data_IF_522952460850
#
_entry.id   IF_522952460850
#
_cell.length_a   1.000
_cell.length_b   1.000
_cell.length_c   1.000
_cell.angle_alpha   90.00
_cell.angle_beta   90.00
_cell.angle_gamma   90.00
#
_symmetry.space_group_name_H-M   'P 1'
#
loop_
_entity.id
_entity.type
_entity.pdbx_description
1 polymer ?
#
# COMPACT_ATOMS: atom_id res chain seq x y z
N UNK A 1 -2.05 -4.29 -18.70
CA UNK A 1 -1.75 -2.91 -19.08
C UNK A 1 -2.70 -1.82 -18.38
N UNK A 2 -2.42 -1.26 -17.35
CA UNK A 2 -3.24 -0.30 -17.05
C UNK A 2 -3.01 0.92 -17.69
N UNK A 3 -4.07 1.64 -17.99
CA UNK A 3 -4.05 2.94 -18.63
C UNK A 3 -4.97 3.97 -17.89
N UNK A 4 -4.27 4.76 -17.24
CA UNK A 4 -5.14 6.21 -16.61
C UNK A 4 -5.14 7.07 -17.89
N UNK A 5 -6.66 7.62 -17.81
CA UNK A 5 -6.89 8.45 -18.96
C UNK A 5 -7.74 9.32 -18.10
N UNK A 6 -7.62 11.29 -18.69
CA UNK A 6 -8.45 12.30 -18.27
C UNK A 6 -9.44 12.27 -19.31
N UNK A 7 -10.96 12.15 -18.32
CA UNK A 7 -11.79 12.35 -19.48
C UNK A 7 -12.73 13.36 -18.82
N UNK A 8 -13.93 13.94 -19.98
CA UNK A 8 -14.62 15.19 -19.36
C UNK A 8 -16.17 14.90 -18.88
N UNK A 9 -16.79 14.60 -18.15
CA UNK A 9 -17.86 13.54 -17.82
C UNK A 9 -19.08 14.81 -18.09
N UNK A 10 -19.64 14.78 -19.48
CA UNK A 10 -20.64 15.47 -19.85
C UNK A 10 -21.98 15.59 -19.39
N UNK A 11 -22.24 14.22 -18.00
CA UNK A 11 -23.67 14.94 -17.21
C UNK A 11 -23.03 15.40 -16.40
N UNK A 12 -22.19 15.62 -15.21
CA UNK A 12 -21.89 16.17 -14.04
C UNK A 12 -20.70 17.43 -14.97
N UNK A 13 -20.30 17.59 -15.93
CA UNK A 13 -19.60 18.72 -16.25
C UNK A 13 -18.35 19.00 -15.85
N UNK A 14 -17.86 17.97 -15.54
CA UNK A 14 -16.43 17.76 -14.52
C UNK A 14 -15.76 17.12 -15.23
N UNK A 15 -13.83 17.14 -14.73
CA UNK A 15 -13.14 16.52 -15.29
C UNK A 15 -13.32 14.94 -14.12
N UNK A 16 -12.56 13.94 -14.93
CA UNK A 16 -12.78 12.74 -14.05
C UNK A 16 -11.51 11.85 -14.62
N UNK A 17 -11.15 10.96 -13.75
CA UNK A 17 -10.07 9.96 -14.14
C UNK A 17 -10.23 8.86 -14.47
N UNK A 18 -10.35 8.21 -15.64
CA UNK A 18 -10.61 7.02 -16.03
C UNK A 18 -9.97 5.76 -16.39
N UNK A 19 -9.84 4.84 -15.24
CA UNK A 19 -8.79 3.70 -15.50
C UNK A 19 -9.25 1.99 -16.20
N UNK A 20 -8.58 1.91 -17.68
CA UNK A 20 -9.06 1.04 -18.23
C UNK A 20 -8.45 -0.27 -17.45
N UNK A 21 -9.30 -1.23 -16.85
CA UNK A 21 -8.51 -2.87 -16.76
C UNK A 21 -9.28 -3.90 -17.47
N UNK A 22 -8.48 -4.88 -17.59
CA UNK A 22 -8.22 -6.02 -18.51
C UNK A 22 -7.78 -6.76 -17.89
N UNK A 23 -8.73 -7.26 -16.88
CA UNK A 23 -8.29 -8.46 -15.40
C UNK A 23 -8.25 -10.31 -15.75
N UNK A 24 -9.29 -10.47 -16.80
CA UNK A 24 -9.71 -11.79 -17.04
C UNK A 24 -9.02 -12.47 -17.69
N UNK A 25 -7.79 -12.28 -17.83
CA UNK A 25 -6.41 -13.36 -18.56
C UNK A 25 -5.89 -13.81 -17.45
N UNK A 26 -6.11 -13.70 -16.42
CA UNK A 26 -4.98 -13.61 -15.15
C UNK A 26 -5.63 -13.75 -13.94
N UNK A 27 -5.90 -15.14 -13.21
CA UNK A 27 -6.19 -15.03 -11.96
C UNK A 27 -6.28 -13.97 -10.90
N UNK A 28 -4.43 -13.47 -10.47
CA UNK A 28 -4.23 -12.35 -9.88
C UNK A 28 -4.86 -11.33 -10.06
N UNK A 29 -4.98 -11.09 -11.36
CA UNK A 29 -5.49 -9.10 -12.01
C UNK A 29 -6.80 -9.16 -11.87
N UNK A 30 -7.73 -10.32 -11.31
CA UNK A 30 -9.00 -10.44 -10.68
C UNK A 30 -9.17 -10.33 -9.45
N UNK A 31 -8.51 -10.93 -8.50
CA UNK A 31 -8.33 -10.90 -7.29
C UNK A 31 -7.83 -9.64 -7.38
N UNK A 32 -7.12 -8.65 -7.78
CA UNK A 32 -6.27 -7.49 -7.34
C UNK A 32 -7.85 -5.93 -7.77
N UNK A 33 -8.14 -6.48 -8.89
CA UNK A 33 -9.58 -5.98 -9.43
C UNK A 33 -10.53 -5.58 -8.31
N UNK A 34 -11.11 -6.62 -8.50
CA UNK A 34 -12.02 -7.43 -7.02
C UNK A 34 -11.91 -6.59 -5.48
N UNK A 35 -11.01 -6.67 -5.17
CA UNK A 35 -9.88 -6.06 -4.10
C UNK A 35 -10.00 -4.51 -4.55
N UNK A 36 -9.81 -3.70 -4.60
CA UNK A 36 -9.67 -2.15 -5.81
C UNK A 36 -11.24 -1.91 -5.54
N UNK A 37 -12.25 -2.91 -5.95
CA UNK A 37 -13.64 -1.90 -6.10
C UNK A 37 -13.98 -2.21 -5.03
N UNK A 38 -14.18 -3.35 -4.45
CA UNK A 38 -14.40 -3.41 -2.82
C UNK A 38 -14.19 -2.41 -2.02
N UNK A 39 -12.79 -2.17 -1.97
CA UNK A 39 -12.78 -1.11 -1.20
C UNK A 39 -12.83 -0.17 -1.22
N UNK A 40 -12.41 0.45 -2.16
CA UNK A 40 -12.99 1.61 -2.58
C UNK A 40 -14.48 2.13 -2.93
N UNK A 41 -15.14 1.22 -2.76
CA UNK A 41 -16.93 1.77 -3.16
C UNK A 41 -17.35 1.93 -1.48
N UNK A 42 -16.13 1.05 -0.82
CA UNK A 42 -16.82 1.11 0.79
C UNK A 42 -15.90 2.84 2.07
N UNK A 43 -14.90 2.99 1.57
CA UNK A 43 -14.03 4.04 1.51
C UNK A 43 -14.74 5.59 0.85
N UNK A 44 -14.78 6.64 1.98
CA UNK A 44 -15.02 7.92 1.55
C UNK A 44 -14.32 8.51 3.04
N UNK A 45 -13.40 9.32 2.00
CA UNK A 45 -12.43 9.80 2.81
C UNK A 45 -11.92 10.98 1.55
N UNK A 46 -11.20 12.41 1.74
CA UNK A 46 -10.88 13.35 0.61
C UNK A 46 -9.40 12.68 0.29
N UNK A 47 -8.46 12.17 1.20
CA UNK A 47 -7.56 11.73 1.07
C UNK A 47 -7.20 9.89 -0.09
N UNK A 48 -8.90 9.46 0.17
CA UNK A 48 -8.49 8.77 -0.86
C UNK A 48 -9.36 8.66 -2.17
N UNK A 49 -8.65 7.71 -3.25
CA UNK A 49 -9.48 7.87 -4.48
C UNK A 49 -10.79 7.38 -4.09
N UNK A 50 -11.75 7.83 -4.22
CA UNK A 50 -13.71 7.26 -4.57
C UNK A 50 -13.42 6.78 -6.27
N UNK A 51 -14.66 5.54 -6.39
CA UNK A 51 -15.10 5.22 -7.86
C UNK A 51 -16.31 5.66 -7.42
N UNK A 52 -16.69 6.90 -8.48
CA UNK A 52 -17.90 7.51 -8.97
C UNK A 52 -18.79 6.74 -9.33
N UNK A 53 -18.04 5.88 -10.43
CA UNK A 53 -19.14 4.98 -11.57
C UNK A 53 -18.28 4.05 -11.76
N UNK A 54 -18.93 2.55 -12.33
CA UNK A 54 -17.93 1.88 -13.18
C UNK A 54 -18.82 1.28 -14.59
N UNK A 55 -18.15 1.25 -15.62
CA UNK A 55 -18.69 0.89 -17.28
C UNK A 55 -18.03 -0.09 -17.73
N UNK A 56 -18.77 -1.06 -17.95
CA UNK A 56 -18.43 -2.19 -18.58
C UNK A 56 -19.72 -2.82 -19.21
N UNK A 57 -19.80 -4.34 -20.09
CA UNK A 57 -20.43 -4.97 -20.75
C UNK A 57 -21.42 -5.03 -20.34
N UNK A 58 -22.70 -5.24 -21.19
CA UNK A 58 -24.05 -5.61 -20.16
C UNK A 58 -24.43 -6.72 -19.60
N UNK A 59 -23.89 -7.82 -20.05
CA UNK A 59 -23.41 -9.30 -20.32
C UNK A 59 -22.07 -9.90 -19.60
N UNK A 60 -22.12 -10.76 -18.84
CA UNK A 60 -20.50 -11.15 -17.88
C UNK A 60 -20.16 -12.03 -19.59
N UNK A 61 -20.39 -12.08 -20.30
CA UNK A 61 -19.82 -13.14 -21.88
C UNK A 61 -19.04 -12.41 -22.53
N UNK A 62 -19.70 -11.03 -22.48
CA UNK A 62 -18.82 -9.76 -23.03
C UNK A 62 -17.90 -8.68 -22.23
N UNK A 63 -18.45 -9.40 -20.96
CA UNK A 63 -17.40 -8.59 -20.30
C UNK A 63 -15.67 -9.35 -20.30
N UNK A 64 -14.95 -7.69 -21.36
CA UNK A 64 -13.40 -8.29 -21.05
C UNK A 64 -12.94 -7.14 -20.49
N UNK A 65 -12.95 -5.68 -20.57
CA UNK A 65 -12.56 -4.78 -20.06
C UNK A 65 -13.50 -4.24 -18.60
N UNK A 66 -13.01 -3.77 -17.84
CA UNK A 66 -14.25 -2.75 -16.19
C UNK A 66 -12.89 -1.20 -16.44
N UNK A 67 -14.14 -0.34 -16.45
CA UNK A 67 -13.58 1.04 -16.73
C UNK A 67 -14.26 1.47 -14.91
N UNK A 68 -13.45 1.64 -14.32
CA UNK A 68 -13.71 2.26 -13.05
C UNK A 68 -13.24 3.70 -13.36
N UNK A 69 -13.89 4.71 -12.70
CA UNK A 69 -13.93 5.90 -12.64
C UNK A 69 -14.19 6.77 -11.52
N UNK A 70 -13.24 8.27 -11.52
CA UNK A 70 -12.90 8.49 -10.22
C UNK A 70 -13.17 10.26 -9.97
N UNK A 71 -13.04 10.83 -9.46
CA UNK A 71 -12.55 12.48 -9.00
C UNK A 71 -11.38 12.75 -9.67
N UNK A 72 -10.96 13.67 -9.97
CA UNK A 72 -9.26 14.10 -10.25
C UNK A 72 -9.12 14.94 -9.05
N UNK A 73 -8.52 14.14 -7.74
CA UNK A 73 -8.28 14.61 -6.50
C UNK A 73 -6.40 14.90 -6.58
N UNK A 74 -6.12 16.12 -5.93
CA UNK A 74 -4.40 16.40 -5.98
C UNK A 74 -4.46 15.55 -3.93
N UNK A 75 -3.13 14.72 -4.67
CA UNK A 75 -3.05 14.04 -3.40
C UNK A 75 -3.62 13.10 -2.50
N UNK A 76 -4.03 12.03 -3.52
CA UNK A 76 -4.88 10.99 -2.78
C UNK A 76 -4.61 9.76 -3.51
N UNK A 77 -4.59 8.84 -2.13
CA UNK A 77 -3.75 7.39 -2.02
C UNK A 77 -5.01 6.84 -3.12
N UNK A 78 -4.01 5.97 -4.14
CA UNK A 78 -4.76 5.28 -5.49
C UNK A 78 -4.10 3.81 -5.16
N UNK A 79 -4.75 2.69 -6.02
CA UNK A 79 -4.39 1.52 -6.49
C UNK A 79 -4.12 0.55 -5.28
N UNK A 80 -5.65 0.28 -4.60
CA UNK A 80 -5.55 -0.60 -3.79
C UNK A 80 -6.07 -1.66 -3.82
N UNK A 81 -5.20 -2.66 -5.29
CA UNK A 81 -4.91 -3.71 -5.80
C UNK A 81 -4.45 -5.03 -5.11
N UNK A 82 -3.10 -4.73 -4.52
CA UNK A 82 -2.29 -4.97 -3.59
C UNK A 82 -2.70 -5.15 -1.84
N UNK A 83 -3.98 -4.07 -1.43
CA UNK A 83 -4.46 -4.26 -0.57
C UNK A 83 -4.34 -5.74 0.46
N UNK A 84 -4.95 -5.78 1.71
CA UNK A 84 -5.37 -7.33 2.27
C UNK A 84 -5.64 -6.41 3.72
N UNK A 85 -6.60 -7.16 4.38
CA UNK A 85 -7.19 -6.70 5.42
C UNK A 85 -5.99 -7.23 6.28
N UNK A 86 -5.27 -6.16 7.50
CA UNK A 86 -4.35 -6.72 8.37
C UNK A 86 -5.21 -7.84 9.32
N UNK A 87 -4.25 -9.19 9.19
CA UNK A 87 -4.41 -10.24 10.14
C UNK A 87 -3.30 -10.63 10.73
N UNK A 88 -2.91 -10.64 11.56
CA UNK A 88 -1.99 -10.56 12.87
C UNK A 88 -1.79 -12.55 12.61
N UNK A 89 -3.23 -12.90 12.77
CA UNK A 89 -3.11 -14.09 13.17
C UNK A 89 -3.10 -15.20 12.05
N UNK A 90 -3.53 -14.57 10.83
CA UNK A 90 -3.50 -15.84 9.48
C UNK A 90 -2.68 -15.53 8.80
N UNK A 91 -1.84 -16.85 7.90
CA UNK A 91 -0.86 -16.83 7.06
C UNK A 91 -1.70 -16.32 5.39
N UNK A 92 -1.51 -15.08 5.03
CA UNK A 92 -1.51 -14.86 3.53
C UNK A 92 -0.46 -15.73 3.16
N UNK A 93 -0.10 -16.71 3.08
CA UNK A 93 0.77 -17.80 2.70
C UNK A 93 1.02 -17.76 1.04
N UNK A 94 -0.17 -16.81 0.44
CA UNK A 94 0.26 -16.33 -0.63
C UNK A 94 1.14 -15.76 -1.18
N UNK A 95 2.90 -16.24 -1.47
CA UNK A 95 3.71 -16.04 -2.47
C UNK A 95 3.75 -14.81 -2.91
N UNK A 96 4.23 -13.98 -2.50
CA UNK A 96 4.07 -12.51 -2.83
C UNK A 96 4.43 -13.02 -4.31
N UNK A 97 3.79 -12.85 -5.29
CA UNK A 97 4.32 -12.84 -6.59
C UNK A 97 5.47 -11.78 -6.89
N UNK A 98 6.55 -12.30 -6.98
CA UNK A 98 7.91 -11.88 -6.46
C UNK A 98 8.26 -10.05 -7.40
N UNK A 99 6.88 -9.83 -7.78
CA UNK A 99 7.30 -8.95 -9.15
C UNK A 99 6.40 -7.22 -9.23
N UNK A 100 5.48 -7.51 -8.17
CA UNK A 100 4.49 -6.32 -8.69
C UNK A 100 4.53 -5.20 -8.29
N UNK A 101 5.45 -5.00 -6.86
CA UNK A 101 5.23 -3.53 -6.05
C UNK A 101 7.19 -3.10 -7.00
N UNK A 102 7.05 -1.84 -6.85
CA UNK A 102 8.09 -0.92 -6.54
C UNK A 102 9.07 -1.57 -5.38
N UNK A 103 10.38 -2.10 -5.58
CA UNK A 103 10.80 -2.87 -4.26
C UNK A 103 11.29 -1.26 -3.10
N UNK A 104 11.58 -0.72 -3.83
CA UNK A 104 12.33 0.06 -2.85
C UNK A 104 11.46 0.74 -1.89
N UNK A 105 10.43 0.54 -1.61
CA UNK A 105 9.32 0.95 -0.40
C UNK A 105 8.95 0.27 0.79
N UNK A 106 9.77 -1.10 0.37
CA UNK A 106 9.03 -2.54 1.10
C UNK A 106 10.11 -2.55 2.30
N UNK A 107 9.49 -2.63 3.86
CA UNK A 107 9.84 -2.92 5.05
C UNK A 107 10.88 -3.72 5.23
N UNK A 108 11.58 -3.62 6.08
CA UNK A 108 12.70 -4.81 6.45
C UNK A 108 12.19 -6.12 6.58
N UNK A 109 11.42 -6.34 7.46
CA UNK A 109 10.33 -7.83 7.85
C UNK A 109 9.50 -8.52 6.60
N UNK A 110 9.27 -7.55 5.50
CA UNK A 110 9.13 -8.13 4.44
C UNK A 110 10.34 -8.95 3.69
N UNK A 111 11.24 -8.75 3.96
CA UNK A 111 12.24 -9.43 3.65
C UNK A 111 12.92 -10.43 4.57
N UNK A 112 12.65 -10.56 5.77
CA UNK A 112 13.52 -11.22 6.89
C UNK A 112 12.48 -12.17 7.60
N UNK A 113 10.79 -12.02 7.28
CA UNK A 113 9.47 -12.79 7.97
C UNK A 113 9.19 -13.16 6.70
N UNK A 114 8.13 -14.56 6.41
CA UNK A 114 7.38 -14.41 5.66
C UNK A 114 5.79 -14.31 6.34
N UNK A 115 5.81 -13.95 7.68
CA UNK A 115 4.64 -13.65 8.27
C UNK A 115 4.71 -12.67 8.92
N UNK A 116 3.24 -11.55 8.82
CA UNK A 116 2.96 -10.56 9.56
C UNK A 116 2.50 -9.49 8.69
N UNK A 117 1.42 -9.36 7.65
CA UNK A 117 0.98 -8.14 6.90
C UNK A 117 0.10 -7.40 8.46
N UNK A 118 1.21 -6.53 9.41
CA UNK A 118 0.28 -5.18 10.01
C UNK A 118 0.58 -3.88 9.34
N UNK A 119 0.20 -3.19 9.81
CA UNK A 119 -0.37 -1.38 9.88
C UNK A 119 1.26 -1.01 9.51
N UNK A 120 2.12 -1.71 10.32
CA UNK A 120 3.55 -1.07 10.58
C UNK A 120 4.09 -1.03 9.43
N UNK A 121 3.96 -1.87 8.05
CA UNK A 121 4.52 -1.81 6.76
C UNK A 121 4.36 -0.75 5.73
N UNK A 122 3.10 0.02 6.14
CA UNK A 122 2.84 0.88 5.71
C UNK A 122 3.51 1.92 5.96
N UNK A 123 3.47 2.71 7.12
CA UNK A 123 4.41 3.92 7.81
C UNK A 123 5.58 3.51 7.13
N UNK A 124 5.97 2.26 7.22
CA UNK A 124 7.59 2.22 6.42
C UNK A 124 7.38 2.89 5.44
N UNK A 125 6.87 2.18 4.14
CA UNK A 125 6.55 3.15 3.11
C UNK A 125 6.63 4.54 3.11
N UNK A 126 5.46 4.99 3.68
CA UNK A 126 5.54 6.81 4.26
C UNK A 126 6.71 7.38 4.85
N UNK A 127 7.84 6.68 5.62
CA UNK A 127 8.97 7.19 5.51
C UNK A 127 9.77 7.51 4.53
N UNK A 128 10.14 5.99 3.55
CA UNK A 128 10.68 6.22 2.76
C UNK A 128 10.26 7.23 1.21
N UNK A 129 8.80 7.67 1.23
CA UNK A 129 7.94 8.48 0.80
C UNK A 129 8.85 9.80 1.06
N UNK A 130 8.68 10.03 2.54
CA UNK A 130 9.28 11.46 3.41
C UNK A 130 10.88 11.51 3.00
N UNK A 131 11.31 9.93 2.99
CA UNK A 131 13.22 10.68 2.67
C UNK A 131 13.19 10.89 1.54
N UNK A 132 12.57 10.78 0.07
CA UNK A 132 12.44 10.98 -0.88
C UNK A 132 12.12 12.70 -1.37
N UNK A 133 11.37 12.73 -0.45
CA UNK A 133 10.79 14.08 -0.73
C UNK A 133 11.79 15.00 -0.01
N UNK A 134 12.43 14.66 0.71
CA UNK A 134 13.11 15.55 1.53
C UNK A 134 14.99 15.79 0.52
N UNK A 135 14.91 14.64 -0.05
CA UNK A 135 16.22 14.59 -1.33
C UNK A 135 15.71 14.84 -2.70
N UNK A 136 14.53 14.61 -3.04
CA UNK A 136 14.47 14.46 -4.59
C UNK A 136 14.66 13.08 -4.92
N UNK A 137 15.39 11.89 -4.30
CA UNK A 137 16.13 10.36 -4.61
C UNK A 137 15.37 9.24 -3.80
N UNK A 138 15.24 8.25 -4.36
CA UNK A 138 14.44 7.20 -3.42
C UNK A 138 16.02 6.70 -2.66
N UNK A 139 15.66 6.98 -0.90
CA UNK A 139 16.14 6.56 -0.15
C UNK A 139 17.07 4.49 0.20
N UNK A 140 16.37 3.56 -0.64
CA UNK A 140 16.89 2.92 -0.79
C UNK A 140 16.33 2.12 -1.90
N UNK A 141 17.58 2.28 -3.53
CA UNK A 141 16.93 1.95 -4.54
C UNK A 141 17.73 0.57 -4.75
N UNK A 142 17.44 -0.53 -4.06
CA UNK A 142 17.73 -2.43 -3.83
C UNK A 142 17.21 -3.09 -5.28
N UNK A 143 18.25 -2.81 -6.03
CA UNK A 143 18.17 -3.70 -7.46
C UNK A 143 17.33 -5.49 -7.23
N UNK A 144 17.54 -6.25 -6.23
CA UNK A 144 16.86 -7.47 -5.67
C UNK A 144 16.49 -7.42 -4.34
N UNK A 145 15.83 -9.01 -4.17
CA UNK A 145 15.43 -8.81 -2.17
C UNK A 145 16.73 -8.42 -1.24
N UNK A 146 17.85 -9.36 -1.46
CA UNK A 146 19.17 -8.73 -0.70
C UNK A 146 19.91 -7.68 -0.58
N UNK A 147 19.64 -6.87 -1.87
CA UNK A 147 20.07 -5.98 -1.73
C UNK A 147 19.73 -4.85 -1.18
N UNK A 148 17.80 -4.62 -1.47
CA UNK A 148 17.20 -3.85 -0.72
C UNK A 148 17.44 -3.94 0.84
N UNK A 149 17.68 -5.18 1.46
CA UNK A 149 17.97 -5.12 2.55
C UNK A 149 19.55 -4.98 3.06
N UNK A 150 20.43 -5.02 2.35
CA UNK A 150 21.83 -3.97 2.35
C UNK A 150 21.79 -2.40 2.07
N UNK A 151 20.97 -2.14 1.34
CA UNK A 151 20.63 -0.48 1.46
C UNK A 151 20.07 0.06 2.64
N UNK A 152 19.00 -0.38 3.04
CA UNK A 152 18.30 -0.20 4.48
C UNK A 152 19.47 -0.65 5.62
N UNK A 153 19.93 -1.55 5.63
CA UNK A 153 21.17 -1.98 6.82
C UNK A 153 22.43 -0.94 6.61
N UNK A 154 22.48 -0.38 5.25
CA UNK A 154 23.93 0.51 5.10
C UNK A 154 23.42 2.02 5.80
N UNK A 155 22.10 2.42 5.73
CA UNK A 155 21.88 3.61 6.71
C UNK A 155 21.29 3.32 8.30
N UNK A 156 20.35 2.22 8.38
CA UNK A 156 19.86 1.88 9.59
C UNK A 156 21.04 1.46 11.15
N UNK A 157 21.92 0.38 10.05
CA UNK A 157 23.25 0.44 10.65
C UNK A 157 22.43 -1.64 11.28
N UNK A 158 23.58 -2.25 11.84
CA UNK A 158 23.44 -3.70 12.51
C UNK A 158 21.93 -3.59 13.28
N UNK A 159 21.56 -4.42 12.97
CA UNK A 159 20.03 -4.98 14.07
C UNK A 159 20.61 -4.90 15.40
N UNK A 160 19.96 -4.26 16.24
CA UNK A 160 20.26 -5.12 17.93
C UNK A 160 19.97 -6.31 17.85
N UNK A 161 20.28 -6.78 18.90
CA UNK A 161 19.82 -8.32 19.53
C UNK A 161 18.46 -8.81 19.92
N UNK A 162 18.15 -7.57 20.36
CA UNK A 162 16.79 -7.52 20.87
C UNK A 162 15.93 -7.42 19.60
N UNK A 163 15.77 -6.68 18.32
CA UNK A 163 15.67 -6.68 17.23
C UNK A 163 15.58 -7.72 16.16
N UNK A 164 16.87 -8.68 16.74
CA UNK A 164 17.05 -9.60 16.04
C UNK A 164 16.11 -11.54 16.61
N UNK A 165 15.90 -10.96 18.00
CA UNK A 165 15.20 -12.04 18.86
C UNK A 165 13.85 -12.08 17.98
N UNK A 166 13.12 -10.91 17.31
CA UNK A 166 12.01 -10.92 16.80
C UNK A 166 11.90 -11.48 15.43
N UNK A 167 13.05 -11.74 15.05
CA UNK A 167 12.84 -12.38 13.80
C UNK A 167 13.12 -13.95 13.95
N UNK A 168 11.98 -14.63 13.22
CA UNK A 168 11.36 -15.86 13.71
C UNK A 168 11.99 -16.80 12.87
N UNK A 169 12.94 -16.31 11.60
CA UNK A 169 13.38 -17.14 10.64
C UNK A 169 15.07 -17.09 10.38
N UNK A 170 15.06 -18.35 10.68
CA UNK A 170 16.16 -18.48 11.38
C UNK A 170 17.26 -18.45 10.46
N UNK A 171 17.30 -18.67 8.70
CA UNK A 171 18.13 -18.32 7.92
C UNK A 171 17.91 -17.23 7.87
N UNK A 172 17.11 -16.14 8.04
CA UNK A 172 17.37 -14.60 7.84
C UNK A 172 18.30 -14.27 8.75
N UNK A 173 17.46 -14.26 10.27
CA UNK A 173 18.78 -14.46 11.33
C UNK A 173 19.74 -14.55 10.99
N UNK A 174 20.82 -15.77 10.88
CA UNK A 174 21.72 -15.83 10.37
C UNK A 174 22.40 -15.46 9.44
N UNK A 175 21.55 -14.99 8.71
CA UNK A 175 22.32 -14.46 7.59
C UNK A 175 22.56 -12.86 7.82
N UNK A 176 21.86 -12.33 8.50
CA UNK A 176 22.31 -10.88 9.56
C UNK A 176 23.21 -11.05 10.16
N UNK A 177 23.26 -11.79 10.90
CA UNK A 177 24.29 -12.51 11.79
C UNK A 177 25.66 -12.86 11.03
N UNK A 178 26.01 -13.21 9.95
CA UNK A 178 26.78 -13.23 9.21
C UNK A 178 27.40 -11.80 8.38
N UNK A 179 26.37 -10.80 8.58
CA UNK A 179 26.96 -9.63 7.93
C UNK A 179 28.04 -9.01 8.65
N UNK A 180 29.06 -8.11 8.10
CA UNK A 180 29.99 -7.46 8.81
C UNK A 180 29.00 -6.27 9.73
N UNK A 181 29.78 -6.22 10.88
CA UNK A 181 28.72 -4.86 12.02
C UNK A 181 28.81 -3.39 10.90
N UNK A 182 27.70 -2.77 11.27
CA UNK A 182 27.70 -1.26 10.40
C UNK A 182 26.86 -0.43 11.70
N UNK A 183 27.40 0.74 10.79
CA UNK A 183 27.13 1.61 12.31
C UNK A 183 26.06 2.63 11.32
N UNK A 184 24.58 2.80 12.53
CA UNK A 184 23.99 3.98 12.10
C UNK A 184 24.90 5.21 11.16
N UNK A 185 23.93 5.56 9.77
CA UNK A 185 23.97 6.73 9.70
C UNK A 185 23.19 7.80 9.72
N UNK A 186 23.60 9.12 10.19
CA UNK A 186 23.01 9.98 11.58
C UNK A 186 21.99 10.65 10.12
N UNK A 187 20.71 11.25 10.16
CA UNK A 187 19.60 11.30 8.91
C UNK A 187 19.92 12.74 8.54
N UNK A 188 20.80 13.52 9.69
CA UNK A 188 21.55 14.60 9.46
C UNK A 188 22.27 14.82 8.41
N UNK A 189 23.54 13.48 8.40
CA UNK A 189 23.86 13.73 7.67
C UNK A 189 23.95 13.35 5.48
N UNK A 190 22.41 12.43 5.91
CA UNK A 190 22.14 12.36 4.53
C UNK A 190 20.72 13.72 4.11
N UNK A 191 20.05 14.38 4.76
CA UNK A 191 18.74 15.25 4.76
C UNK A 191 20.20 16.55 5.54
N UNK A 192 20.96 17.26 5.05
CA UNK A 192 21.72 18.14 6.13
C UNK A 192 20.44 19.78 5.85
N UNK A 193 19.49 19.87 4.92
CA UNK A 193 18.64 21.07 5.05
C UNK A 193 17.48 20.58 5.42
N UNK A 194 17.00 19.53 6.31
CA UNK A 194 16.07 19.12 6.82
C UNK A 194 15.57 19.25 7.93
N UNK A 195 14.20 20.02 8.02
CA UNK A 195 13.67 20.39 9.27
C UNK A 195 14.29 19.15 10.31
N UNK A 196 14.71 19.57 11.92
CA UNK A 196 14.90 18.43 12.71
C UNK A 196 13.96 17.33 13.25
N UNK A 197 12.85 18.01 13.28
CA UNK A 197 11.25 17.54 13.75
C UNK A 197 11.25 16.72 12.33
N UNK A 198 11.28 16.86 11.17
CA UNK A 198 10.96 15.93 10.09
C UNK A 198 12.14 15.06 10.38
N UNK A 199 13.28 14.58 10.52
CA UNK A 199 14.09 13.45 10.96
C UNK A 199 13.60 13.04 11.77
N UNK A 200 13.33 13.56 13.18
CA UNK A 200 12.86 13.09 14.39
C UNK A 200 11.69 11.77 14.25
N UNK A 201 10.64 12.47 12.83
CA UNK A 201 9.55 11.56 12.66
C UNK A 201 10.25 10.56 11.96
N UNK A 202 11.10 10.85 10.55
CA UNK A 202 11.41 9.80 9.82
C UNK A 202 12.47 9.14 10.24
N UNK A 203 13.06 9.02 11.80
CA UNK A 203 13.52 8.18 12.43
C UNK A 203 12.90 6.77 13.23
N UNK A 204 11.83 7.67 13.10
CA UNK A 204 10.52 6.84 14.28
C UNK A 204 9.60 5.83 13.12
N UNK A 205 9.34 6.36 12.13
CA UNK A 205 8.69 5.56 10.69
C UNK A 205 9.76 4.34 10.09
N UNK A 206 11.07 4.75 10.08
CA UNK A 206 12.33 3.82 9.72
C UNK A 206 12.99 3.48 10.66
N UNK A 207 11.46 2.68 11.14
CA UNK A 207 12.36 1.65 12.51
C UNK A 207 12.78 0.42 12.25
N UNK A 208 13.58 -0.25 12.47
CA UNK A 208 13.92 -1.92 11.76
C UNK A 208 13.10 -3.06 12.15
N UNK A 209 12.52 -2.46 13.91
CA UNK A 209 11.73 -3.20 14.42
C UNK A 209 10.12 -2.92 13.94
N UNK A 210 9.38 -3.80 13.36
CA UNK A 210 7.84 -3.20 13.32
C UNK A 210 7.15 -2.74 14.72
N UNK A 211 7.43 -3.86 15.72
CA UNK A 211 6.78 -3.42 16.75
C UNK A 211 6.68 -2.19 17.49
N UNK A 212 8.25 -1.40 17.33
CA UNK A 212 8.93 -0.58 18.01
C UNK A 212 8.55 1.17 16.47
N UNK A 213 8.00 0.43 15.40
CA UNK A 213 7.73 1.23 14.88
C UNK A 213 6.48 2.78 15.05
N UNK A 214 6.63 4.05 14.98
CA UNK A 214 5.40 4.73 15.33
C UNK A 214 4.16 3.89 14.27
N UNK A 215 2.70 4.33 15.33
CA UNK A 215 1.66 4.35 14.67
C UNK A 215 1.42 5.50 13.67
N UNK A 216 0.50 5.17 13.24
CA UNK A 216 -0.32 6.19 11.95
C UNK A 216 -0.83 7.67 13.14
N UNK A 217 -1.72 7.49 14.19
CA UNK A 217 -2.25 8.33 14.92
C UNK A 217 -1.14 8.76 15.67
N UNK A 218 -0.23 7.69 16.10
CA UNK A 218 1.25 8.60 16.85
C UNK A 218 1.62 9.43 16.06
N UNK A 219 1.80 9.67 14.47
CA UNK A 219 2.99 10.49 13.55
C UNK A 219 2.05 11.26 13.13
N UNK A 220 0.44 11.17 13.07
CA UNK A 220 -0.50 12.61 13.06
C UNK A 220 -0.01 13.79 14.36
N UNK A 221 -0.05 12.88 15.47
CA UNK A 221 0.46 13.77 16.69
C UNK A 221 1.80 14.46 16.74
N UNK A 222 2.72 13.98 15.80
CA UNK A 222 4.35 14.21 15.48
C UNK A 222 4.58 15.98 15.63
N UNK A 223 5.18 16.87 16.66
CA UNK A 223 5.48 17.83 16.81
C UNK A 223 5.43 18.76 14.57
N UNK A 224 6.06 17.52 13.92
CA UNK A 224 6.28 17.90 12.89
C UNK A 224 5.30 18.40 11.48
N UNK A 225 4.20 17.44 12.12
CA UNK A 225 2.32 17.88 12.04
C UNK A 225 1.52 18.85 12.59
N UNK A 226 2.46 19.36 13.54
CA UNK A 226 1.56 19.97 14.95
C UNK A 226 0.76 21.66 13.63
N UNK A 227 1.26 21.97 12.67
CA UNK A 227 0.20 23.14 12.14
C UNK A 227 -0.76 22.71 11.22
N UNK A 228 -0.83 20.68 11.56
CA UNK A 228 -2.00 20.54 10.38
C UNK A 228 -2.76 19.92 10.90
N UNK A 229 -2.49 19.01 12.20
CA UNK A 229 -3.15 17.96 13.01
C UNK A 229 -4.26 18.21 13.52
N UNK A 230 -4.91 17.85 13.31
CA UNK A 230 -6.48 17.72 13.81
C UNK A 230 -7.29 16.93 14.29
N UNK A 231 -7.29 16.12 15.51
CA UNK A 231 -8.11 15.06 15.32
C UNK A 231 -9.82 15.20 15.38
N UNK A 232 -10.26 16.04 14.72
CA UNK A 232 -11.75 16.36 14.83
C UNK A 232 -12.17 16.18 13.42
N UNK A 233 -10.78 16.87 12.44
CA UNK A 233 -11.12 16.64 11.44
C UNK A 233 -10.32 15.31 10.46
N UNK A 234 -9.78 14.51 11.59
CA UNK A 234 -9.07 13.27 11.28
C UNK A 234 -10.08 12.32 11.29
N UNK A 235 -11.37 12.30 10.50
CA UNK A 235 -12.27 10.78 10.16
C UNK A 235 -11.46 9.14 10.32
N UNK A 236 -12.43 8.21 11.17
CA UNK A 236 -12.06 7.08 11.12
C UNK A 236 -12.96 6.03 10.40
N UNK A 237 -13.06 5.08 9.42
CA UNK A 237 -13.63 4.56 9.18
C UNK A 237 -14.83 3.83 10.48
N UNK A 238 -16.36 3.56 9.88
CA UNK A 238 -17.14 3.40 10.89
C UNK A 238 -17.66 2.17 11.24
N UNK A 239 -16.20 0.89 10.39
CA UNK A 239 -16.35 0.02 10.84
C UNK A 239 -15.35 -1.30 10.38
N UNK A 240 -14.65 -1.69 10.86
CA UNK A 240 -13.45 -2.69 9.85
C UNK A 240 -13.74 -3.09 8.99
N UNK A 241 -13.28 -2.81 7.59
CA UNK A 241 -13.65 -3.83 6.59
C UNK A 241 -13.17 -4.90 6.23
N UNK A 242 -14.16 -5.95 5.86
CA UNK A 242 -14.26 -7.07 5.94
C UNK A 242 -14.37 -7.89 4.39
N UNK A 243 -13.92 -9.09 4.26
CA UNK A 243 -14.33 -9.84 3.18
C UNK A 243 -14.99 -10.82 3.24
N UNK A 244 -16.25 -11.12 3.12
CA UNK A 244 -17.40 -12.05 2.80
C UNK A 244 -16.64 -13.74 2.38
N UNK A 245 -15.83 -13.31 2.07
CA UNK A 245 -14.65 -14.93 1.70
C UNK A 245 -13.44 -14.65 1.45
N UNK A 246 -12.53 -15.44 1.41
CA UNK A 246 -11.08 -15.21 1.01
C UNK A 246 -11.16 -15.31 -0.19
N UNK A 247 -10.67 -14.33 -0.99
CA UNK A 247 -10.53 -14.19 -2.17
C UNK A 247 -8.76 -15.01 -3.14
N UNK A 248 -7.91 -15.32 -2.57
CA UNK A 248 -6.74 -16.01 -2.94
C UNK A 248 -7.01 -17.17 -3.19
N UNK A 249 -8.02 -18.03 -3.26
CA UNK A 249 -8.12 -19.74 -3.32
C UNK A 249 -9.10 -19.76 -4.81
N UNK A 250 -10.10 -18.53 -5.05
CA UNK A 250 -11.25 -18.72 -6.22
C UNK A 250 -10.62 -18.73 -7.57
N UNK A 251 -11.18 -19.47 -8.48
CA UNK A 251 -10.85 -19.68 -9.49
C UNK A 251 -11.14 -18.26 -10.54
N UNK A 252 -10.59 -17.58 -11.93
CA UNK A 252 -11.03 -16.56 -12.20
C UNK A 252 -12.48 -16.27 -13.02
N UNK A 253 -12.79 -17.55 -13.14
CA UNK A 253 -14.39 -17.70 -13.59
C UNK A 253 -15.30 -16.89 -12.05
N UNK A 254 -15.10 -17.64 -11.37
CA UNK A 254 -15.94 -17.20 -9.99
C UNK A 254 -15.46 -15.78 -9.42
N UNK A 255 -14.07 -15.04 -9.84
CA UNK A 255 -13.48 -13.81 -9.71
C UNK A 255 -14.13 -12.75 -10.84
N UNK A 256 -14.86 -13.28 -11.72
CA UNK A 256 -15.55 -12.65 -12.64
C UNK A 256 -16.62 -12.78 -12.42
N UNK A 257 -17.18 -13.60 -11.93
CA UNK A 257 -19.01 -13.26 -11.82
C UNK A 257 -18.79 -12.44 -10.73
N UNK A 258 -18.15 -12.11 -9.81
CA UNK A 258 -17.95 -11.23 -8.33
C UNK A 258 -17.95 -9.80 -9.06
N UNK A 259 -17.05 -9.63 -9.64
CA UNK A 259 -17.12 -8.18 -10.60
C UNK A 259 -17.93 -7.53 -11.27
N UNK A 260 -18.96 -8.70 -11.98
CA UNK A 260 -19.98 -8.65 -12.46
C UNK A 260 -21.03 -8.03 -11.23
N UNK A 261 -21.45 -8.62 -10.52
CA UNK A 261 -22.29 -8.48 -9.48
C UNK A 261 -21.80 -7.31 -9.06
N UNK A 262 -20.52 -6.92 -8.39
CA UNK A 262 -20.44 -5.73 -8.03
C UNK A 262 -20.59 -4.58 -8.62
N UNK A 263 -20.16 -4.73 -10.07
CA UNK A 263 -20.45 -3.73 -10.86
C UNK A 263 -21.54 -3.47 -11.26
N UNK A 264 -22.84 -4.39 -11.15
CA UNK A 264 -24.44 -4.25 -11.34
C UNK A 264 -24.80 -2.86 -11.07
N UNK A 265 -25.01 -2.82 -9.67
CA UNK A 265 -25.21 -1.03 -9.12
C UNK A 265 -25.57 0.20 -9.72
N UNK A 266 -24.04 -0.15 -10.57
CA UNK A 266 -24.00 0.84 -11.92
C UNK A 266 -24.00 1.26 -13.55
N UNK A 267 -25.09 -0.06 -13.41
CA UNK A 267 -25.69 -0.25 -14.93
C UNK A 267 -26.64 0.61 -15.18
N UNK A 268 -27.31 0.94 -16.42
CA UNK A 268 -28.38 1.88 -16.25
C UNK A 268 -29.75 1.37 -16.17
N UNK A 269 -29.85 0.01 -15.91
CA UNK A 269 -31.15 -1.22 -15.74
C UNK A 269 -31.39 -1.12 -13.98
N UNK A 270 -30.47 -0.85 -12.97
CA UNK A 270 -30.25 -0.80 -11.72
C UNK A 270 -30.46 0.60 -11.00
N UNK A 271 -30.06 1.49 -11.84
CA UNK A 271 -30.44 2.79 -10.82
C UNK A 271 -31.98 3.46 -10.86
N UNK A 272 -33.33 2.14 -10.33
CA UNK A 272 -34.25 3.03 -10.35
C UNK A 272 -34.72 3.28 -8.82
#
# INVERSE_FOLDING_TARGET
MYGCSSAYDNVNKVRVAIKKISPFEHQTYCQRTLREIKILLRFRHENIIGINDIIRAPTIEQMKDVYPFGQLANSTICDFGLARVADPDHDHTGFLTEYVATRWYRAPEIMLNSKGYTKSIDIWSVGCILAEMLSNRPIFPGKHYLDQLNHILGILGSPSQEDLNCIINLKARNYLLSLPHKNKVPWNRLFPNADSKALDLLDKMLTFNPHKRIEVEQALAHPYLEQYYDPSDEPIAEAPFKFDMELDDLPKEKLKELIFEETARFQPGYRS
#
